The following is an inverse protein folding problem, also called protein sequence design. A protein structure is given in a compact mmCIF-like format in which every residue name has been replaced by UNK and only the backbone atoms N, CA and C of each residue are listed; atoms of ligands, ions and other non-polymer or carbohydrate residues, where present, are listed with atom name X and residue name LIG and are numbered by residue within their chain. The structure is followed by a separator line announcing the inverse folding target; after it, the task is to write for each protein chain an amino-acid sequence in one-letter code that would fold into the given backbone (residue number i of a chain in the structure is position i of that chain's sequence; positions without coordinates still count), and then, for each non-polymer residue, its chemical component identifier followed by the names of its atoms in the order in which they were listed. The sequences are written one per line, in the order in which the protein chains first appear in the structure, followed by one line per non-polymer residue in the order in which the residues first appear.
data_IF_694624486825
#
_entry.id   IF_694624486825
#
_cell.length_a   1.000
_cell.length_b   1.000
_cell.length_c   1.000
_cell.angle_alpha   90.00
_cell.angle_beta   90.00
_cell.angle_gamma   90.00
#
_symmetry.space_group_name_H-M   'P 1'
#
loop_
_entity.id
_entity.type
_entity.pdbx_description
1 polymer ?
#
# COMPACT_ATOMS: atom_id res chain seq x y z
N UNK A 1 8.38 -6.74 -12.84
CA UNK A 1 6.90 -6.63 -12.67
C UNK A 1 6.36 -6.33 -11.67
N UNK A 2 5.67 -5.34 -11.52
CA UNK A 2 5.15 -4.96 -10.35
C UNK A 2 3.91 -5.59 -9.92
N UNK A 3 3.94 -6.85 -9.33
CA UNK A 3 2.16 -7.58 -8.67
C UNK A 3 1.72 -6.80 -8.19
N UNK A 4 0.50 -6.74 -7.86
CA UNK A 4 0.14 -6.01 -6.78
C UNK A 4 -1.47 -7.03 -6.68
N UNK A 5 -1.88 -6.90 -5.67
CA UNK A 5 -2.91 -7.96 -5.89
C UNK A 5 -3.74 -7.24 -4.29
N UNK A 6 -5.04 -7.44 -4.50
CA UNK A 6 -5.59 -6.98 -3.20
C UNK A 6 -6.91 -7.76 -2.66
N UNK A 7 -7.04 -8.05 -1.48
CA UNK A 7 -8.04 -8.90 -1.33
C UNK A 7 -8.87 -8.26 -0.02
N UNK A 8 -9.84 -8.96 -0.07
CA UNK A 8 -10.97 -8.24 1.27
C UNK A 8 -11.41 -9.30 1.81
N UNK A 9 -11.56 -9.49 3.00
CA UNK A 9 -12.81 -10.18 4.04
C UNK A 9 -13.85 -9.42 4.43
N UNK A 10 -14.69 -9.22 3.63
CA UNK A 10 -16.08 -8.61 4.43
C UNK A 10 -16.61 -8.69 5.61
N UNK A 11 -16.29 -9.95 5.89
CA UNK A 11 -17.08 -10.41 7.37
C UNK A 11 -16.09 -10.00 8.63
N UNK A 12 -14.88 -9.81 8.21
CA UNK A 12 -13.85 -9.61 9.04
C UNK A 12 -13.99 -8.00 9.35
N UNK A 13 -14.09 -7.36 8.13
CA UNK A 13 -14.01 -5.90 7.88
C UNK A 13 -12.05 -5.48 7.65
N UNK A 14 -11.78 -6.45 6.63
CA UNK A 14 -9.92 -6.60 6.94
C UNK A 14 -9.40 -6.28 5.68
N UNK A 15 -8.75 -6.08 5.01
CA UNK A 15 -7.84 -6.63 4.05
C UNK A 15 -6.87 -6.94 4.33
N UNK A 16 -6.36 -7.43 2.83
CA UNK A 16 -5.03 -8.08 2.93
C UNK A 16 -4.43 -7.72 1.54
N UNK A 17 -3.06 -7.63 0.95
CA UNK A 17 -2.51 -6.80 0.12
C UNK A 17 -1.34 -7.58 -0.34
N UNK A 18 -0.79 -7.82 -1.20
CA UNK A 18 0.87 -7.99 -1.82
C UNK A 18 0.81 -7.43 -2.74
N UNK A 19 2.39 -7.21 -2.59
CA UNK A 19 3.13 -6.29 -3.37
C UNK A 19 4.22 -6.75 -4.04
N UNK A 20 4.84 -6.81 -5.18
CA UNK A 20 6.17 -7.58 -5.18
C UNK A 20 7.18 -6.63 -6.07
N UNK A 21 8.26 -5.66 -5.34
CA UNK A 21 9.16 -5.02 -6.03
C UNK A 21 10.54 -5.56 -6.28
N UNK A 22 10.75 -5.87 -7.44
CA UNK A 22 11.45 -7.11 -7.39
C UNK A 22 11.89 -8.15 -6.89
N UNK A 23 12.78 -8.25 -6.06
CA UNK A 23 13.30 -9.19 -5.46
C UNK A 23 12.70 -9.42 -4.00
N UNK A 24 12.18 -8.14 -3.56
CA UNK A 24 10.98 -7.66 -2.46
C UNK A 24 9.63 -7.93 -2.38
N UNK A 25 9.21 -9.24 -1.67
CA UNK A 25 7.08 -9.38 -1.40
C UNK A 25 7.15 -8.29 0.07
N UNK A 26 6.16 -7.93 0.01
CA UNK A 26 5.87 -6.94 0.54
C UNK A 26 4.30 -7.11 0.91
N UNK A 27 3.70 -7.58 2.21
CA UNK A 27 2.19 -8.24 2.43
C UNK A 27 2.06 -7.00 3.88
N UNK A 28 0.92 -7.00 3.23
CA UNK A 28 0.08 -5.94 4.17
C UNK A 28 -1.47 -6.18 4.39
N UNK A 29 -1.81 -6.05 6.07
CA UNK A 29 -2.94 -7.18 6.40
C UNK A 29 -3.14 -6.34 7.66
N UNK A 30 -4.83 -5.76 7.05
CA UNK A 30 -5.48 -4.04 8.24
C UNK A 30 -6.95 -4.57 8.31
N UNK A 31 -7.09 -3.75 9.30
CA UNK A 31 -8.71 -3.44 9.34
C UNK A 31 -8.76 -2.34 8.21
N UNK A 32 -9.77 -2.33 7.64
CA UNK A 32 -10.19 -1.13 6.55
C UNK A 32 -10.59 0.21 7.36
N UNK A 33 -10.29 1.30 7.04
CA UNK A 33 -9.98 2.34 7.43
C UNK A 33 -9.16 2.91 8.57
N UNK A 34 -8.36 1.59 9.13
CA UNK A 34 -7.32 1.47 10.54
C UNK A 34 -6.17 1.51 10.08
N UNK A 35 -5.55 0.85 11.40
CA UNK A 35 -4.28 0.07 11.45
C UNK A 35 -4.03 -1.06 10.59
N UNK A 36 -2.65 -0.67 10.03
CA UNK A 36 -2.47 -2.08 8.94
C UNK A 36 -0.75 -2.59 9.87
N UNK A 37 -0.74 -3.42 9.36
CA UNK A 37 0.20 -4.36 9.71
C UNK A 37 1.33 -4.41 8.22
N UNK A 38 2.52 -4.54 7.76
CA UNK A 38 3.17 -4.64 6.54
C UNK A 38 4.76 -5.62 7.08
N UNK A 39 4.44 -6.57 6.66
CA UNK A 39 5.43 -7.71 6.61
C UNK A 39 6.28 -7.81 5.34
N UNK A 40 7.90 -7.82 5.29
CA UNK A 40 8.78 -7.97 4.52
C UNK A 40 9.81 -9.08 3.99
N UNK A 41 9.84 -9.39 3.29
CA UNK A 41 10.64 -10.78 2.61
C UNK A 41 11.10 -10.22 1.22
N UNK A 42 12.75 -10.71 1.50
CA UNK A 42 13.46 -10.50 0.33
C UNK A 42 13.89 -12.37 -0.06
N UNK A 43 13.63 -12.39 -1.49
CA UNK A 43 13.99 -13.34 -1.73
C UNK A 43 15.64 -13.38 -2.60
N UNK A 44 16.21 -14.43 -3.01
CA UNK A 44 17.66 -14.42 -3.50
C UNK A 44 17.25 -14.68 -5.26
N UNK A 45 16.22 -15.43 -5.46
CA UNK A 45 15.61 -15.59 -7.13
C UNK A 45 14.08 -15.01 -7.08
N UNK A 46 13.45 -15.33 -8.31
CA UNK A 46 12.51 -14.64 -9.00
C UNK A 46 11.44 -16.07 -8.28
N UNK A 47 11.61 -16.96 -8.89
CA UNK A 47 11.41 -18.40 -8.44
C UNK A 47 10.84 -18.69 -7.17
N UNK A 48 11.37 -18.43 -6.38
CA UNK A 48 11.05 -18.82 -4.79
C UNK A 48 10.29 -17.32 -4.18
N UNK A 49 10.24 -16.68 -4.63
CA UNK A 49 9.52 -15.47 -4.44
C UNK A 49 8.03 -15.77 -4.97
N UNK A 50 7.79 -15.81 -6.32
CA UNK A 50 6.90 -16.44 -6.98
C UNK A 50 5.53 -17.51 -6.28
N UNK A 51 6.57 -18.27 -5.67
CA UNK A 51 6.17 -19.52 -4.73
C UNK A 51 5.45 -19.19 -4.12
N UNK A 52 6.02 -18.42 -3.01
CA UNK A 52 5.88 -17.89 -1.63
C UNK A 52 4.43 -17.15 -1.92
N UNK A 53 4.25 -15.88 -2.81
CA UNK A 53 3.59 -15.22 -3.31
C UNK A 53 2.36 -15.95 -3.81
N UNK A 54 2.23 -16.81 -4.66
CA UNK A 54 1.25 -18.25 -4.60
C UNK A 54 0.72 -18.71 -3.33
N UNK A 55 1.68 -18.90 -2.92
CA UNK A 55 1.30 -19.89 -1.37
C UNK A 55 0.34 -19.38 -0.45
N UNK A 56 0.86 -17.73 -0.31
CA UNK A 56 0.12 -16.71 0.54
C UNK A 56 -0.99 -16.23 -0.03
N UNK A 57 -1.51 -15.83 -1.25
CA UNK A 57 -2.72 -16.18 -2.04
C UNK A 57 -3.52 -17.03 -1.87
N UNK A 58 -3.10 -18.48 -1.86
CA UNK A 58 -4.10 -19.57 -2.06
C UNK A 58 -4.75 -19.33 -0.59
N UNK A 59 -3.78 -19.68 0.73
CA UNK A 59 -4.03 -19.40 2.30
C UNK A 59 -5.28 -17.93 2.24
N UNK A 60 -4.62 -16.85 2.04
CA UNK A 60 -5.90 -15.81 2.29
C UNK A 60 -7.40 -16.27 1.77
N UNK A 61 -7.09 -16.65 0.34
CA UNK A 61 -8.19 -17.18 -0.46
C UNK A 61 -9.18 -18.28 0.57
N UNK A 62 -8.61 -19.52 0.73
CA UNK A 62 -8.65 -20.33 1.90
C UNK A 62 -9.38 -20.17 3.11
N UNK A 63 -8.95 -18.63 4.17
CA UNK A 63 -9.24 -17.81 5.13
C UNK A 63 -10.62 -17.12 4.71
N UNK A 64 -11.31 -17.20 3.54
CA UNK A 64 -12.33 -16.40 2.91
C UNK A 64 -11.87 -15.19 2.82
N UNK A 65 -11.23 -14.39 2.15
CA UNK A 65 -10.63 -13.42 1.19
C UNK A 65 -11.22 -13.38 0.29
N UNK A 66 -11.43 -12.60 -0.46
CA UNK A 66 -12.07 -12.49 -1.66
C UNK A 66 -11.52 -11.24 -2.49
N UNK A 67 -11.28 -11.55 -4.13
CA UNK A 67 -10.94 -10.05 -5.00
C UNK A 67 -12.02 -9.28 -4.80
N UNK A 68 -11.48 -7.85 -4.98
CA UNK A 68 -12.26 -7.16 -4.88
C UNK A 68 -12.99 -7.23 -6.53
N UNK A 69 -14.82 -6.93 -6.79
CA UNK A 69 -15.31 -6.41 -7.91
C UNK A 69 -14.60 -5.51 -8.66
N UNK A 70 -14.53 -5.21 -10.26
CA UNK A 70 -14.57 -4.18 -10.79
C UNK A 70 -15.45 -3.10 -10.08
N UNK A 71 -14.63 -1.79 -10.30
CA UNK A 71 -15.65 -0.25 -9.72
C UNK A 71 -16.43 -0.28 -10.82
N UNK A 72 -17.98 -0.19 -10.56
CA UNK A 72 -18.81 1.12 -10.77
C UNK A 72 -18.53 2.39 -11.02
N UNK A 73 -18.98 3.04 -12.15
CA UNK A 73 -18.88 4.84 -11.82
C UNK A 73 -18.85 5.43 -10.65
N UNK A 74 -19.98 5.10 -10.25
CA UNK A 74 -20.72 5.48 -8.66
C UNK A 74 -19.83 5.48 -7.51
N UNK A 75 -18.97 3.83 -7.60
CA UNK A 75 -18.19 3.33 -6.78
C UNK A 75 -16.88 4.18 -6.70
N UNK A 76 -16.53 4.75 -8.00
CA UNK A 76 -15.59 4.85 -8.38
C UNK A 76 -15.43 6.51 -7.52
N UNK A 77 -16.58 7.34 -8.13
CA UNK A 77 -16.92 8.70 -7.89
C UNK A 77 -17.07 8.20 -5.91
N UNK A 78 -17.59 7.71 -5.36
CA UNK A 78 -17.34 7.12 -3.62
C UNK A 78 -15.89 7.50 -3.31
N UNK A 79 -14.99 6.38 -3.68
CA UNK A 79 -13.84 5.92 -3.64
C UNK A 79 -12.75 7.54 -3.95
N UNK A 80 -13.56 8.13 -4.32
CA UNK A 80 -12.85 9.65 -4.82
C UNK A 80 -13.26 10.43 -3.48
N UNK A 81 -14.05 10.62 -3.28
CA UNK A 81 -14.57 11.43 -1.93
C UNK A 81 -14.14 11.10 -0.92
N UNK A 82 -14.37 9.36 -0.55
CA UNK A 82 -13.71 8.99 0.23
C UNK A 82 -11.81 9.51 0.46
N UNK A 83 -10.97 9.02 -0.43
CA UNK A 83 -9.83 9.65 -0.60
C UNK A 83 -9.76 11.26 -0.38
N UNK A 84 -10.62 12.11 -1.14
CA UNK A 84 -10.38 13.43 -0.75
C UNK A 84 -10.69 13.74 0.89
N UNK A 85 -11.79 13.26 1.18
CA UNK A 85 -12.27 13.98 2.53
C UNK A 85 -11.19 13.08 3.98
N UNK A 86 -10.94 12.70 3.44
CA UNK A 86 -10.35 11.50 4.22
C UNK A 86 -8.62 12.59 5.21
N UNK A 87 -8.51 12.93 6.44
CA UNK A 87 -7.26 13.99 6.60
C UNK A 87 -6.26 13.25 6.59
N UNK A 88 -5.78 11.69 7.52
CA UNK A 88 -4.76 11.01 7.46
C UNK A 88 -4.76 10.33 5.97
N UNK A 89 -3.21 11.31 5.81
CA UNK A 89 -2.67 10.22 4.43
C UNK A 89 -2.02 8.44 4.63
N UNK A 90 -1.97 7.70 5.67
CA UNK A 90 -1.90 6.69 5.96
C UNK A 90 -3.34 5.98 5.33
N UNK A 91 -4.64 6.34 6.01
CA UNK A 91 -5.42 6.20 5.68
C UNK A 91 -5.58 6.24 3.87
N UNK A 92 -5.64 7.58 3.42
CA UNK A 92 -5.73 7.67 1.96
C UNK A 92 -5.15 6.38 0.98
N UNK A 93 -3.90 6.16 1.48
CA UNK A 93 -3.20 5.56 0.60
C UNK A 93 -3.77 4.16 0.68
N UNK A 94 -4.50 3.71 1.94
CA UNK A 94 -5.26 2.24 2.13
C UNK A 94 -6.54 2.31 1.18
N UNK A 95 -6.73 3.62 1.68
CA UNK A 95 -8.67 3.47 0.52
C UNK A 95 -7.89 3.67 -1.13
N UNK A 96 -6.97 4.71 -1.27
CA UNK A 96 -6.55 4.67 -2.94
C UNK A 96 -5.93 3.35 -3.48
N UNK A 97 -5.09 2.58 -2.64
CA UNK A 97 -4.70 1.17 -2.66
C UNK A 97 -6.06 0.32 -2.97
N UNK A 98 -6.99 0.08 -2.11
CA UNK A 98 -8.49 -0.83 -2.35
C UNK A 98 -8.83 -0.80 -3.97
N UNK A 99 -8.85 0.48 -4.52
CA UNK A 99 -9.04 0.67 -5.94
C UNK A 99 -8.75 0.18 -6.79
N UNK A 100 -7.54 0.37 -6.74
CA UNK A 100 -6.43 0.75 -7.62
C UNK A 100 -6.47 -0.57 -9.02
N UNK A 101 -6.78 -1.35 -8.33
CA UNK A 101 -6.53 -3.01 -9.60
C UNK A 101 -8.21 -2.81 -10.39
N UNK A 102 -8.71 -2.12 -9.28
CA UNK A 102 -10.73 -2.42 -10.09
C UNK A 102 -10.92 -1.13 -10.72
N UNK A 103 -10.24 -0.25 -10.95
CA UNK A 103 -10.77 1.42 -10.95
C UNK A 103 -10.54 1.41 -12.88
N UNK A 104 -11.40 2.13 -13.26
CA UNK A 104 -10.86 2.20 -14.88
C UNK A 104 -9.82 3.15 -15.31
N UNK A 105 -9.16 2.98 -16.39
CA UNK A 105 -8.30 3.47 -16.82
C UNK A 105 -8.14 4.90 -16.72
N UNK A 106 -9.62 5.43 -17.63
CA UNK A 106 -10.12 7.22 -17.31
C UNK A 106 -9.69 7.54 -15.85
N UNK A 107 -9.84 6.78 -14.51
CA UNK A 107 -9.55 7.27 -13.51
C UNK A 107 -8.69 6.75 -12.59
N UNK A 108 -8.00 5.96 -13.06
CA UNK A 108 -6.72 5.30 -12.61
C UNK A 108 -5.76 6.21 -12.61
N UNK A 109 -5.87 7.04 -13.30
CA UNK A 109 -3.94 8.01 -13.46
C UNK A 109 -4.26 9.17 -11.81
N UNK A 110 -5.92 9.62 -11.77
CA UNK A 110 -6.12 10.30 -10.83
C UNK A 110 -5.89 9.71 -9.17
N UNK A 111 -6.38 8.73 -9.00
CA UNK A 111 -5.82 7.95 -7.77
C UNK A 111 -4.43 7.63 -7.66
N UNK A 112 -3.36 7.43 -8.87
CA UNK A 112 -2.04 7.12 -8.64
C UNK A 112 -1.35 8.58 -8.35
N UNK A 113 -1.88 9.70 -8.69
CA UNK A 113 -1.42 10.91 -8.59
C UNK A 113 -2.04 11.28 -6.70
N UNK A 114 -2.72 10.53 -6.30
CA UNK A 114 -3.16 10.53 -4.86
C UNK A 114 -2.09 9.75 -4.36
N UNK A 115 -1.71 8.57 -4.59
CA UNK A 115 -1.14 7.77 -4.04
C UNK A 115 0.60 8.42 -4.15
N UNK A 116 0.77 8.99 -5.23
CA UNK A 116 2.43 9.58 -5.49
C UNK A 116 2.52 10.61 -4.20
N UNK A 117 1.24 11.50 -3.84
CA UNK A 117 1.53 12.56 -3.10
C UNK A 117 1.56 12.11 -1.90
N UNK A 118 0.89 11.36 -1.33
CA UNK A 118 0.49 10.22 0.17
C UNK A 118 1.73 9.96 0.08
N UNK A 119 2.41 8.89 -0.28
CA UNK A 119 3.65 8.54 -0.18
C UNK A 119 5.12 9.19 -0.36
N UNK A 120 4.77 10.53 -0.88
CA UNK A 120 5.34 11.87 -0.45
C UNK A 120 5.41 12.29 0.88
N UNK A 121 4.27 12.48 1.48
CA UNK A 121 4.00 12.82 2.92
C UNK A 121 4.93 12.05 3.55
N UNK A 122 4.26 10.26 3.57
CA UNK A 122 5.52 9.72 4.59
C UNK A 122 6.60 9.65 4.12
N UNK A 123 7.16 9.85 3.45
CA UNK A 123 8.41 10.28 2.93
C UNK A 123 9.26 11.30 3.79
N UNK A 124 8.63 12.53 3.60
CA UNK A 124 9.12 13.55 4.28
C UNK A 124 8.53 13.57 6.02
N UNK A 125 7.07 12.78 6.28
CA UNK A 125 7.47 12.38 7.85
C UNK A 125 8.32 11.63 8.15
N UNK A 126 9.09 10.63 7.37
CA UNK A 126 10.50 9.54 7.75
C UNK A 126 11.64 10.60 7.77
N UNK A 127 11.77 11.52 6.85
CA UNK A 127 12.71 12.08 6.93
C UNK A 127 13.97 11.16 6.49
N UNK A 128 15.43 11.56 6.04
CA UNK A 128 16.00 10.93 5.46
C UNK A 128 17.55 10.25 6.29
N UNK A 129 17.38 10.57 7.42
CA UNK A 129 17.98 10.18 8.76
C UNK A 129 17.32 9.63 9.62
N UNK A 130 18.15 8.73 10.57
CA UNK A 130 17.67 8.03 12.13
C UNK A 130 18.46 9.34 13.02
N UNK A 131 17.57 9.04 14.04
CA UNK A 131 17.96 9.94 15.52
C UNK A 131 18.79 10.85 15.84
N UNK A 132 19.70 11.20 16.17
CA UNK A 132 20.28 12.82 16.78
C UNK A 132 19.97 13.63 15.25
N UNK A 133 20.00 13.08 13.99
CA UNK A 133 20.29 13.65 12.67
C UNK A 133 18.86 14.12 11.98
N UNK A 134 17.98 13.39 12.69
CA UNK A 134 16.15 13.54 11.96
C UNK A 134 16.23 14.97 11.76
N UNK A 135 15.64 14.84 10.27
CA UNK A 135 15.49 15.76 9.66
C UNK A 135 13.98 16.23 8.67
N UNK A 136 12.95 15.37 9.72
CA UNK A 136 11.60 14.98 9.33
C UNK A 136 10.89 16.12 9.92
N UNK A 137 9.51 16.41 9.46
CA UNK A 137 8.86 17.68 9.66
C UNK A 137 8.47 17.07 11.18
N UNK A 138 8.45 16.02 11.76
CA UNK A 138 7.99 15.61 13.05
C UNK A 138 8.28 14.43 13.49
N UNK A 139 9.61 15.01 14.72
CA UNK A 139 10.31 13.97 15.75
C UNK A 139 9.34 12.85 16.30
N UNK A 140 8.25 12.68 16.31
CA UNK A 140 7.39 11.74 16.74
C UNK A 140 6.75 10.77 16.04
N UNK A 141 6.86 10.87 14.24
CA UNK A 141 6.69 10.37 13.29
C UNK A 141 7.00 8.97 12.86
N UNK A 142 8.58 8.72 12.92
CA UNK A 142 9.20 7.49 13.09
C UNK A 142 8.68 6.18 13.70
N UNK A 143 8.13 6.82 15.18
CA UNK A 143 7.72 5.83 15.97
C UNK A 143 5.94 5.66 16.09
N UNK A 144 5.45 6.69 15.62
CA UNK A 144 4.05 6.39 15.19
C UNK A 144 4.31 5.13 13.92
N UNK A 145 5.07 5.69 12.64
CA UNK A 145 4.99 4.90 11.76
C UNK A 145 5.13 3.10 12.24
N UNK A 146 5.76 3.38 13.35
CA UNK A 146 5.81 1.86 13.80
C UNK A 146 5.47 0.91 14.58
N UNK A 147 4.72 1.62 14.81
CA UNK A 147 3.35 1.41 16.23
C UNK A 147 2.28 1.26 15.38
N UNK A 148 2.34 1.93 14.18
CA UNK A 148 1.19 1.35 12.85
C UNK A 148 1.35 0.46 12.42
N UNK A 149 2.41 0.25 11.60
CA UNK A 149 2.81 -0.53 10.41
C UNK A 149 3.49 -1.86 10.93
N UNK A 150 4.38 -1.34 12.21
CA UNK A 150 5.47 -2.76 12.15
C UNK A 150 6.76 -2.58 11.82
N UNK A 151 6.85 -1.87 10.59
CA UNK A 151 8.31 -1.46 9.80
C UNK A 151 8.76 -0.57 11.15
N UNK A 152 10.61 -0.88 10.94
CA UNK A 152 11.31 -0.09 11.36
C UNK A 152 11.25 1.45 10.43
N UNK A 153 11.70 2.58 10.89
CA UNK A 153 11.90 3.67 10.05
C UNK A 153 12.13 3.43 8.95
N UNK A 154 13.73 2.45 8.52
CA UNK A 154 14.27 2.61 7.79
C UNK A 154 13.42 1.71 6.74
N UNK A 155 12.92 0.17 7.28
CA UNK A 155 12.13 -0.49 6.16
C UNK A 155 10.95 0.24 5.87
N UNK A 156 9.90 1.79 6.04
CA UNK A 156 9.22 2.08 6.35
C UNK A 156 9.27 3.05 4.62
N UNK A 157 10.52 3.73 4.81
CA UNK A 157 11.27 4.68 3.99
C UNK A 157 11.44 3.77 2.51
N UNK A 158 12.30 2.46 2.56
CA UNK A 158 12.08 1.72 1.70
C UNK A 158 10.80 1.10 0.77
N UNK A 159 9.74 0.68 1.42
CA UNK A 159 8.71 0.46 1.41
C UNK A 159 7.99 1.74 0.29
N UNK A 160 7.68 2.65 1.55
CA UNK A 160 7.33 4.00 0.31
C UNK A 160 8.18 4.25 -0.96
N UNK A 161 9.13 4.23 -0.45
CA UNK A 161 9.81 4.61 -1.53
C UNK A 161 9.54 3.81 -2.73
N UNK A 162 9.60 2.66 -3.02
CA UNK A 162 9.26 1.86 -4.10
C UNK A 162 8.00 1.98 -4.27
N UNK A 163 7.18 2.34 -3.39
CA UNK A 163 5.64 2.15 -3.50
C UNK A 163 5.61 3.78 -4.42
N UNK A 164 6.06 4.79 -4.09
CA UNK A 164 5.95 6.18 -4.62
C UNK A 164 6.79 6.43 -6.22
N UNK A 165 7.81 5.52 -6.27
CA UNK A 165 8.44 5.27 -7.62
C UNK A 165 7.43 4.08 -8.48
N UNK A 166 7.01 3.15 -8.01
CA UNK A 166 5.91 2.63 -9.04
C UNK A 166 5.22 3.49 -9.27
N UNK A 167 4.06 4.03 -8.28
CA UNK A 167 2.81 4.63 -8.78
C UNK A 167 3.37 5.61 -10.24
N UNK A 168 4.67 6.37 -10.45
CA UNK A 168 5.23 7.50 -10.65
C UNK A 168 5.20 6.47 -12.28
N UNK A 169 5.61 5.34 -12.09
CA UNK A 169 5.99 4.63 -13.15
C UNK A 169 4.58 4.53 -13.94
N UNK A 170 3.63 3.66 -13.37
CA UNK A 170 2.38 3.42 -13.77
C UNK A 170 1.94 4.69 -14.08
N UNK A 171 1.89 6.22 -13.81
CA UNK A 171 1.48 7.02 -14.08
C UNK A 171 1.33 7.43 -15.83
N UNK A 172 2.83 7.34 -16.08
CA UNK A 172 3.94 7.56 -17.34
C UNK A 172 2.99 6.54 -18.65
N UNK A 173 2.66 5.12 -17.84
CA UNK A 173 1.84 4.18 -18.89
C UNK A 173 0.74 4.29 -19.33
N UNK A 174 0.08 5.55 -19.04
CA UNK A 174 -1.33 5.97 -18.87
C UNK A 174 -1.48 7.65 -19.61
#
# INVERSE_FOLDING_TARGET
MNIRKYLINKKLGTFWQQEIFKNLLVTTLGEIGKKRKIDTKTFSNENDLNKEAGALWKERIQEGYEEPTALTDSEESELFQRVQKEPDFHIRIELAESGLSKISEKNRKKILQSLVKDCDCVMMGLGTADEEEYDGEDEGYPGMIQEETGLTPADAREVYNLKFLTYKENIKQI
#
